data_IF_794395488098
#
_entry.id   IF_794395488098
#
_cell.length_a   1.000
_cell.length_b   1.000
_cell.length_c   1.000
_cell.angle_alpha   90.00
_cell.angle_beta   90.00
_cell.angle_gamma   90.00
#
_symmetry.space_group_name_H-M   'P 1'
#
loop_
_entity.id
_entity.type
_entity.pdbx_description
1 polymer ?
#
# COMPACT_ATOMS: atom_id res chain seq x y z
N UNK A 1 -25.76 26.49 -66.99
CA UNK A 1 -24.64 25.48 -66.33
C UNK A 1 -23.68 25.39 -66.07
N UNK A 2 -22.63 26.40 -66.54
CA UNK A 2 -21.59 27.13 -66.04
C UNK A 2 -21.66 27.43 -64.50
N UNK A 3 -22.70 28.47 -64.69
CA UNK A 3 -22.65 29.39 -62.85
C UNK A 3 -23.00 28.33 -61.89
N UNK A 4 -24.10 27.67 -62.10
CA UNK A 4 -24.65 26.39 -61.15
C UNK A 4 -23.11 25.50 -60.80
N UNK A 5 -22.14 25.48 -61.63
CA UNK A 5 -20.91 24.26 -61.05
C UNK A 5 -20.04 25.23 -60.26
N UNK A 6 -20.01 26.45 -61.07
CA UNK A 6 -19.05 27.36 -60.02
C UNK A 6 -19.55 27.61 -58.83
N UNK A 7 -21.04 28.09 -58.65
CA UNK A 7 -21.48 28.15 -57.70
C UNK A 7 -21.07 27.13 -56.76
N UNK A 8 -21.47 25.87 -56.80
CA UNK A 8 -21.43 24.54 -55.63
C UNK A 8 -19.90 24.12 -55.20
N UNK A 9 -18.91 24.48 -56.37
CA UNK A 9 -17.43 24.78 -56.20
C UNK A 9 -17.10 25.38 -55.64
N UNK A 10 -17.28 26.66 -55.51
CA UNK A 10 -17.48 27.79 -54.42
C UNK A 10 -18.17 27.44 -52.65
N UNK A 11 -18.90 26.72 -53.28
CA UNK A 11 -19.55 26.02 -51.87
C UNK A 11 -18.81 25.01 -51.30
N UNK A 12 -18.09 24.37 -52.19
CA UNK A 12 -17.08 23.11 -51.59
C UNK A 12 -16.10 23.22 -50.83
N UNK A 13 -15.47 24.72 -51.45
CA UNK A 13 -14.30 25.52 -50.87
C UNK A 13 -14.63 26.15 -49.94
N UNK A 14 -15.97 26.71 -49.72
CA UNK A 14 -16.24 27.12 -48.22
C UNK A 14 -16.67 26.18 -47.31
N UNK A 15 -17.11 25.14 -46.93
CA UNK A 15 -16.97 23.83 -46.55
C UNK A 15 -15.66 23.13 -46.20
N UNK A 16 -14.96 23.28 -47.54
CA UNK A 16 -13.07 22.58 -46.77
C UNK A 16 -12.70 23.76 -46.10
N UNK A 17 -12.90 25.19 -46.00
CA UNK A 17 -12.21 26.10 -45.12
C UNK A 17 -12.70 25.83 -43.83
N UNK A 18 -13.79 25.73 -43.75
CA UNK A 18 -14.33 25.26 -42.57
C UNK A 18 -14.33 24.29 -41.99
N UNK A 19 -13.89 23.13 -42.15
CA UNK A 19 -13.64 21.67 -41.73
C UNK A 19 -12.29 22.32 -41.59
N UNK A 20 -11.36 22.78 -42.21
CA UNK A 20 -9.50 23.44 -41.95
C UNK A 20 -9.92 24.08 -40.76
N UNK A 21 -10.22 24.84 -40.44
CA UNK A 21 -10.83 25.55 -38.80
C UNK A 21 -10.79 25.00 -37.93
N UNK A 22 -11.92 24.20 -38.20
CA UNK A 22 -12.33 23.04 -36.77
C UNK A 22 -11.23 21.91 -36.57
N UNK A 23 -10.40 21.39 -37.44
CA UNK A 23 -9.79 20.87 -37.24
C UNK A 23 -8.10 21.09 -36.79
N UNK A 24 -7.99 22.90 -36.97
CA UNK A 24 -7.25 23.38 -36.17
C UNK A 24 -7.36 23.53 -34.57
N UNK A 25 -8.77 24.08 -34.47
CA UNK A 25 -9.05 24.24 -33.59
C UNK A 25 -9.40 22.84 -32.39
N UNK A 26 -9.80 21.51 -32.86
CA UNK A 26 -9.52 20.76 -32.73
C UNK A 26 -7.80 19.81 -32.20
N UNK A 27 -7.05 20.26 -32.86
CA UNK A 27 -5.68 20.17 -33.03
C UNK A 27 -5.02 21.10 -31.52
N UNK A 28 -5.14 22.20 -31.87
CA UNK A 28 -4.89 22.65 -30.16
C UNK A 28 -5.70 22.50 -29.01
N UNK A 29 -7.43 21.98 -28.84
CA UNK A 29 -7.28 21.91 -27.44
C UNK A 29 -7.36 20.33 -27.58
N UNK A 30 -6.53 19.48 -28.19
CA UNK A 30 -5.92 18.29 -27.98
C UNK A 30 -4.83 18.76 -27.65
N UNK A 31 -3.76 19.07 -28.11
CA UNK A 31 -2.53 19.33 -27.52
C UNK A 31 -3.00 19.79 -26.04
N UNK A 32 -3.06 20.73 -25.45
CA UNK A 32 -3.55 21.27 -24.28
C UNK A 32 -4.12 20.38 -23.44
N UNK A 33 -5.08 19.48 -23.99
CA UNK A 33 -5.83 18.19 -23.17
C UNK A 33 -4.55 17.36 -22.96
N UNK A 34 -3.80 16.78 -23.92
CA UNK A 34 -2.16 16.04 -23.60
C UNK A 34 -1.47 16.37 -22.76
N UNK A 35 -1.16 17.94 -22.87
CA UNK A 35 -0.41 18.28 -21.97
C UNK A 35 -0.65 18.23 -20.69
N UNK A 36 -1.97 18.71 -20.41
CA UNK A 36 -2.72 18.65 -19.04
C UNK A 36 -2.69 17.52 -18.02
N UNK A 37 -2.99 16.37 -19.27
CA UNK A 37 -3.23 14.96 -18.99
C UNK A 37 -1.55 14.53 -18.10
N UNK A 38 -0.88 14.74 -19.03
CA UNK A 38 0.63 14.51 -18.65
C UNK A 38 0.99 14.70 -17.10
N UNK A 39 1.18 15.94 -17.22
CA UNK A 39 1.06 16.71 -15.89
C UNK A 39 0.13 16.04 -14.85
N UNK A 40 -0.69 16.18 -14.71
CA UNK A 40 -1.91 15.06 -13.76
C UNK A 40 -1.35 13.62 -13.56
N UNK A 41 -1.01 12.72 -14.73
CA UNK A 41 -0.54 11.34 -14.52
C UNK A 41 0.63 11.89 -13.81
N UNK A 42 1.74 12.72 -14.27
CA UNK A 42 3.35 12.89 -13.28
C UNK A 42 3.04 12.90 -11.99
N UNK A 43 2.31 14.28 -12.02
CA UNK A 43 1.72 14.15 -10.48
C UNK A 43 1.19 13.44 -9.34
N UNK A 44 0.43 12.30 -10.23
CA UNK A 44 -0.05 11.32 -9.48
C UNK A 44 0.92 10.23 -9.42
N UNK A 45 1.50 9.69 -10.30
CA UNK A 45 2.48 8.89 -9.93
C UNK A 45 3.72 9.14 -9.08
N UNK A 46 4.43 10.76 -8.61
CA UNK A 46 4.89 11.24 -7.59
C UNK A 46 3.70 11.24 -6.20
N UNK A 47 3.04 10.93 -6.09
CA UNK A 47 1.80 10.82 -5.02
C UNK A 47 1.97 9.73 -4.38
N UNK A 48 1.62 8.54 -5.41
CA UNK A 48 1.46 7.15 -5.49
C UNK A 48 3.13 6.76 -5.01
N UNK A 49 4.17 7.15 -5.35
CA UNK A 49 5.54 6.62 -5.22
C UNK A 49 5.85 7.27 -3.46
N UNK A 50 5.27 8.40 -3.32
CA UNK A 50 5.71 9.05 -1.71
C UNK A 50 4.68 7.99 -0.17
N UNK A 51 3.28 8.03 -1.14
CA UNK A 51 2.47 7.00 -0.42
C UNK A 51 3.12 5.62 -0.39
N UNK A 52 3.51 5.23 -0.91
CA UNK A 52 3.84 3.62 -1.07
C UNK A 52 4.93 3.70 0.21
N UNK A 53 6.17 4.72 -0.59
CA UNK A 53 7.34 4.61 0.32
C UNK A 53 6.96 4.72 2.40
N UNK A 54 5.81 5.86 2.58
CA UNK A 54 5.51 5.82 3.78
C UNK A 54 4.87 4.32 4.41
N UNK A 55 3.60 4.30 3.18
CA UNK A 55 3.47 2.50 3.78
C UNK A 55 4.03 1.56 4.39
N UNK A 56 5.44 1.82 3.15
CA UNK A 56 6.36 0.32 3.36
C UNK A 56 7.16 0.49 5.06
N UNK A 57 7.31 2.30 5.23
CA UNK A 57 8.21 2.67 6.34
C UNK A 57 7.40 2.20 7.98
N UNK A 58 5.69 2.67 7.47
CA UNK A 58 5.10 2.38 8.68
C UNK A 58 4.82 1.15 8.77
N UNK A 59 4.82 0.03 7.92
CA UNK A 59 4.57 -1.37 8.12
C UNK A 59 5.87 -2.07 9.07
N UNK A 60 6.99 -1.51 8.30
CA UNK A 60 8.23 -1.53 9.24
C UNK A 60 8.29 -1.52 10.59
N UNK A 61 8.03 -0.53 10.98
CA UNK A 61 7.85 0.50 12.04
C UNK A 61 6.74 -0.42 12.79
N UNK A 62 5.39 -1.17 12.14
CA UNK A 62 4.30 -1.56 12.94
C UNK A 62 5.04 -3.38 13.31
N UNK A 63 6.13 -3.64 12.67
CA UNK A 63 6.93 -5.26 12.91
C UNK A 63 7.65 -5.03 14.11
N UNK A 64 8.45 -3.63 14.14
CA UNK A 64 9.26 -4.02 15.01
C UNK A 64 8.52 -3.12 16.14
N UNK A 65 7.75 -2.60 16.31
CA UNK A 65 6.77 -2.18 17.72
C UNK A 65 6.09 -3.22 18.15
N UNK A 66 5.73 -4.56 17.14
CA UNK A 66 4.99 -5.73 17.67
C UNK A 66 6.11 -6.82 18.58
N UNK A 67 7.28 -6.88 17.37
CA UNK A 67 8.57 -7.60 18.24
C UNK A 67 8.99 -7.22 19.14
N UNK A 68 8.75 -6.01 19.35
CA UNK A 68 9.39 -5.03 20.67
C UNK A 68 8.20 -5.48 21.69
N UNK A 69 6.82 -5.28 21.63
CA UNK A 69 6.16 -5.52 22.56
C UNK A 69 5.88 -7.14 22.99
N UNK A 70 6.21 -7.96 22.12
CA UNK A 70 6.27 -9.44 22.43
C UNK A 70 7.51 -10.00 22.78
N UNK A 71 8.67 -9.45 22.85
CA UNK A 71 10.13 -9.87 23.20
C UNK A 71 10.40 -10.70 23.88
N UNK A 72 9.54 -10.82 25.07
CA UNK A 72 9.92 -11.14 26.33
C UNK A 72 8.59 -12.32 26.61
N UNK A 73 7.47 -12.47 25.47
CA UNK A 73 6.71 -13.72 25.34
C UNK A 73 7.17 -14.66 24.94
N UNK A 74 7.05 -15.76 25.64
CA UNK A 74 7.37 -17.23 25.11
C UNK A 74 5.75 -18.05 24.99
N UNK A 75 5.79 -18.66 23.42
CA UNK A 75 5.17 -20.00 22.85
C UNK A 75 5.47 -21.12 23.27
N UNK A 76 4.83 -21.81 24.48
CA UNK A 76 4.79 -23.07 24.48
C UNK A 76 3.95 -24.26 23.71
N UNK A 77 4.39 -25.08 22.74
CA UNK A 77 4.17 -26.13 22.04
C UNK A 77 4.18 -27.50 22.03
N UNK A 78 3.03 -28.48 22.85
CA UNK A 78 3.46 -29.91 22.84
C UNK A 78 3.21 -30.24 24.38
N UNK A 79 2.55 -29.31 24.79
CA UNK A 79 1.80 -29.47 26.22
C UNK A 79 0.65 -30.13 26.37
N UNK A 80 0.25 -31.63 27.04
CA UNK A 80 -1.15 -31.85 27.22
C UNK A 80 -1.35 -30.91 27.86
N UNK A 81 -2.83 -30.52 27.50
CA UNK A 81 -4.07 -29.78 27.81
C UNK A 81 -4.22 -30.28 29.48
N UNK A 82 -4.39 -28.95 30.24
CA UNK A 82 -4.67 -29.28 31.94
C UNK A 82 -3.33 -29.76 32.83
N UNK A 83 -2.46 -29.86 32.19
CA UNK A 83 -1.57 -29.60 33.00
C UNK A 83 -1.06 -28.56 33.69
N UNK A 84 -1.49 -27.41 33.75
CA UNK A 84 -1.22 -26.36 34.19
C UNK A 84 -1.92 -26.38 35.63
N UNK A 85 -2.94 -26.99 35.54
CA UNK A 85 -4.20 -26.92 36.98
C UNK A 85 -4.66 -25.42 36.75
N UNK A 86 -4.71 -24.95 38.07
CA UNK A 86 -5.44 -23.67 38.50
C UNK A 86 -4.70 -22.58 37.69
N UNK A 87 -3.24 -22.68 38.30
CA UNK A 87 -2.51 -21.60 38.14
C UNK A 87 -1.19 -21.96 37.37
N UNK A 88 -1.33 -21.31 36.43
CA UNK A 88 -0.68 -21.53 34.71
C UNK A 88 1.05 -20.50 35.70
N UNK A 89 0.80 -19.68 36.22
CA UNK A 89 2.45 -18.59 36.34
C UNK A 89 2.90 -20.15 37.61
N UNK A 90 2.47 -20.34 38.38
CA UNK A 90 2.72 -21.08 39.25
C UNK A 90 3.65 -22.37 38.71
N UNK A 91 3.15 -22.91 38.05
CA UNK A 91 3.21 -24.15 37.28
C UNK A 91 4.24 -23.84 36.06
N UNK A 92 4.66 -23.19 35.48
CA UNK A 92 5.09 -22.47 34.32
C UNK A 92 6.96 -21.99 35.02
N UNK A 93 6.92 -21.60 36.37
CA UNK A 93 7.82 -21.26 37.51
C UNK A 93 8.63 -22.42 37.79
N UNK A 94 8.06 -23.24 37.71
CA UNK A 94 8.58 -24.56 38.33
C UNK A 94 8.55 -25.45 37.44
N UNK A 95 7.86 -25.55 36.06
CA UNK A 95 8.05 -26.67 34.90
C UNK A 95 9.44 -25.73 33.73
N UNK A 96 9.89 -24.55 33.88
CA UNK A 96 10.56 -24.50 32.79
C UNK A 96 12.17 -24.39 33.03
N UNK A 97 12.12 -23.80 34.71
CA UNK A 97 13.54 -24.74 35.32
C UNK A 97 13.66 -26.05 35.83
N UNK A 98 12.88 -26.98 35.57
CA UNK A 98 13.00 -28.44 35.43
C UNK A 98 13.19 -28.80 34.26
N UNK A 99 12.75 -28.39 33.29
CA UNK A 99 12.66 -28.37 31.80
C UNK A 99 13.89 -28.26 31.24
N UNK A 100 14.41 -26.97 31.41
CA UNK A 100 15.40 -26.37 30.56
C UNK A 100 17.12 -26.58 31.66
N UNK A 101 17.17 -27.70 32.37
CA UNK A 101 18.10 -27.66 33.52
C UNK A 101 18.33 -25.99 34.69
N UNK A 102 18.02 -26.46 35.92
CA UNK A 102 17.83 -25.25 36.48
C UNK A 102 18.94 -24.40 37.13
N UNK A 103 20.19 -24.89 36.78
CA UNK A 103 21.39 -24.26 37.08
C UNK A 103 21.54 -23.35 36.14
N UNK A 104 21.00 -22.85 34.22
CA UNK A 104 21.18 -21.83 33.95
C UNK A 104 20.40 -20.72 34.26
N UNK A 105 19.18 -20.94 35.49
CA UNK A 105 18.71 -19.84 35.94
C UNK A 105 19.65 -19.03 36.85
N UNK A 106 19.81 -17.83 37.57
CA UNK A 106 20.26 -16.99 38.05
C UNK A 106 19.50 -16.59 39.42
N UNK A 107 18.11 -17.32 39.07
CA UNK A 107 17.09 -16.64 40.29
C UNK A 107 16.08 -17.39 40.03
N UNK A 108 15.00 -17.65 41.00
CA UNK A 108 13.25 -17.73 40.28
C UNK A 108 12.91 -16.71 39.29
N UNK A 109 12.11 -17.55 38.24
CA UNK A 109 11.82 -16.62 36.67
C UNK A 109 10.33 -15.77 37.61
N UNK A 110 10.54 -14.75 36.97
CA UNK A 110 9.08 -13.51 37.18
C UNK A 110 8.76 -13.78 36.05
N UNK A 111 7.24 -14.39 35.85
CA UNK A 111 6.38 -14.10 35.04
C UNK A 111 5.01 -12.96 35.28
N UNK A 112 4.90 -12.43 34.69
CA UNK A 112 4.06 -10.75 34.25
C UNK A 112 2.75 -11.42 34.07
N UNK A 113 2.61 -12.24 33.40
CA UNK A 113 1.25 -13.14 32.33
C UNK A 113 1.53 -14.55 31.89
N UNK A 114 0.63 -15.00 32.39
CA UNK A 114 0.27 -16.40 31.36
C UNK A 114 -1.33 -16.85 31.08
N UNK A 115 -0.85 -17.61 30.10
CA UNK A 115 -1.84 -17.66 29.32
C UNK A 115 -2.73 -18.97 29.08
#
# INVERSE_FOLDING_TARGET
>A
MKDDFVSRFEGILGAIQEVRGDLKAMAGRRSEAEDNNEEGVATLKSYTTTLKAAMEELALKVDDLENRARRSNLRLVGLPESTEGLDVCAFLEKWIPKTLCGYNFPGPLLIERAH
#
